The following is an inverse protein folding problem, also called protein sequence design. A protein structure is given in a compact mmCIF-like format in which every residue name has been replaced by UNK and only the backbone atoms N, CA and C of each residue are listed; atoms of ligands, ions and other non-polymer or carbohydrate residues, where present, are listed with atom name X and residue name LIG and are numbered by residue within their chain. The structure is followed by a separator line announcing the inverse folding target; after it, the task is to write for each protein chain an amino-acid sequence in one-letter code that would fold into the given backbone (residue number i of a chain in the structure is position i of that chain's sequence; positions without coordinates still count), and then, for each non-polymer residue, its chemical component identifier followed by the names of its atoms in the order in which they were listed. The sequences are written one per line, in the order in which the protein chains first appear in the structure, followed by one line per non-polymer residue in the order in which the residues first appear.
data_IF_600519516644
#
_entry.id   IF_600519516644
#
_cell.length_a   1.000
_cell.length_b   1.000
_cell.length_c   1.000
_cell.angle_alpha   90.00
_cell.angle_beta   90.00
_cell.angle_gamma   90.00
#
_symmetry.space_group_name_H-M   'P 1'
#
loop_
_entity.id
_entity.type
_entity.pdbx_description
1 polymer ?
#
# COMPACT_ATOMS: atom_id res chain seq x y z
N UNK A 1 -57.57 25.18 10.60
CA UNK A 1 -56.53 25.42 9.95
C UNK A 1 -55.38 25.61 10.51
N UNK A 2 -54.90 24.07 11.01
CA UNK A 2 -53.78 23.56 11.26
C UNK A 2 -53.61 22.09 11.07
N UNK A 3 -54.23 21.12 10.69
CA UNK A 3 -54.77 19.74 9.64
C UNK A 3 -53.96 20.20 8.19
N UNK A 4 -53.93 21.22 7.51
CA UNK A 4 -53.66 21.14 6.11
C UNK A 4 -52.27 21.55 5.90
N UNK A 5 -51.82 22.50 7.17
CA UNK A 5 -50.56 22.80 7.23
C UNK A 5 -49.12 21.56 7.29
N UNK A 6 -49.84 20.24 8.08
CA UNK A 6 -49.49 19.22 8.96
C UNK A 6 -48.67 18.65 7.38
N UNK A 7 -50.57 18.33 6.32
CA UNK A 7 -50.26 17.41 5.03
C UNK A 7 -49.43 17.69 4.30
N UNK A 8 -48.92 19.22 3.98
CA UNK A 8 -48.18 19.81 2.96
C UNK A 8 -46.49 19.74 3.46
N UNK A 9 -46.13 20.08 4.59
CA UNK A 9 -45.19 19.58 5.29
C UNK A 9 -44.52 18.05 5.36
N UNK A 10 -45.43 17.34 5.70
CA UNK A 10 -45.12 15.78 5.53
C UNK A 10 -45.08 15.37 4.24
N UNK A 11 -45.91 15.42 3.38
CA UNK A 11 -46.04 15.68 1.76
C UNK A 11 -44.57 15.63 1.19
N UNK A 12 -43.82 17.16 1.46
CA UNK A 12 -42.46 17.47 1.08
C UNK A 12 -41.20 17.27 2.03
N UNK A 13 -41.72 16.65 3.28
CA UNK A 13 -40.64 15.60 4.05
C UNK A 13 -40.26 14.52 3.55
N UNK A 14 -41.30 13.63 2.96
CA UNK A 14 -41.17 12.18 2.23
C UNK A 14 -40.51 12.80 0.43
N UNK A 15 -41.36 13.53 0.18
CA UNK A 15 -40.55 13.49 -1.31
C UNK A 15 -38.98 13.74 -1.30
N UNK A 16 -38.18 14.69 -0.72
CA UNK A 16 -37.20 14.91 0.00
C UNK A 16 -36.35 13.54 0.20
N UNK A 17 -36.66 13.02 1.73
CA UNK A 17 -35.95 11.52 1.59
C UNK A 17 -36.41 10.08 0.52
N UNK A 18 -37.55 10.75 -0.55
CA UNK A 18 -37.30 9.33 -1.75
C UNK A 18 -36.42 10.22 -2.45
N UNK A 19 -36.00 11.27 -2.67
CA UNK A 19 -34.74 11.65 -3.21
C UNK A 19 -33.66 11.86 -2.94
N UNK A 20 -33.16 11.67 -1.96
CA UNK A 20 -31.93 11.49 -1.02
C UNK A 20 -32.07 9.80 -0.97
N UNK A 21 -32.65 8.98 -0.58
CA UNK A 21 -32.32 7.70 -0.97
C UNK A 21 -32.15 6.88 -2.26
N UNK A 22 -32.85 7.47 -3.16
CA UNK A 22 -32.79 7.52 -4.55
C UNK A 22 -31.07 7.94 -4.88
N UNK A 23 -30.54 8.94 -4.93
CA UNK A 23 -29.54 9.66 -5.37
C UNK A 23 -27.86 8.87 -4.22
N UNK A 24 -28.36 8.28 -2.96
CA UNK A 24 -27.69 7.08 -2.59
C UNK A 24 -27.43 5.95 -3.16
N UNK A 25 -28.48 5.26 -3.72
CA UNK A 25 -28.37 4.09 -4.01
C UNK A 25 -28.13 3.72 -5.92
N UNK A 26 -28.06 5.19 -6.01
CA UNK A 26 -27.40 5.65 -7.66
C UNK A 26 -25.86 5.67 -7.29
N UNK A 27 -25.61 5.82 -6.25
CA UNK A 27 -23.96 6.12 -5.84
C UNK A 27 -23.42 5.24 -4.79
N UNK A 28 -24.02 3.92 -4.85
CA UNK A 28 -23.36 3.34 -4.12
C UNK A 28 -22.82 1.56 -5.06
N UNK A 29 -23.23 1.89 -5.95
CA UNK A 29 -23.38 0.88 -7.07
C UNK A 29 -22.05 0.61 -7.91
N UNK A 30 -20.99 1.61 -7.89
CA UNK A 30 -19.40 1.23 -8.68
C UNK A 30 -19.04 0.35 -8.04
N UNK A 31 -19.07 -0.95 -8.32
CA UNK A 31 -17.93 -1.94 -8.67
C UNK A 31 -18.31 -3.00 -9.61
N UNK A 32 -17.85 -2.01 -10.77
CA UNK A 32 -17.39 -3.07 -11.62
C UNK A 32 -15.92 -4.02 -11.90
N UNK A 33 -16.08 -5.19 -11.77
CA UNK A 33 -15.67 -6.35 -12.05
C UNK A 33 -15.58 -6.39 -13.59
N UNK A 34 -14.18 -5.99 -14.06
CA UNK A 34 -13.29 -6.76 -15.53
C UNK A 34 -12.36 -6.33 -15.61
N UNK A 35 -11.28 -6.69 -15.35
CA UNK A 35 -10.07 -7.26 -16.16
C UNK A 35 -9.10 -8.14 -15.90
N UNK A 36 -8.44 -8.79 -16.84
CA UNK A 36 -7.72 -8.73 -18.25
C UNK A 36 -7.46 -9.73 -18.84
N UNK A 37 -7.55 -9.90 -20.26
CA UNK A 37 -6.74 -11.41 -20.30
C UNK A 37 -5.65 -10.55 -20.91
N UNK A 38 -4.42 -11.53 -21.18
CA UNK A 38 -2.90 -11.45 -20.93
C UNK A 38 -2.59 -10.92 -22.49
N UNK A 39 -1.56 -10.23 -23.00
CA UNK A 39 -0.90 -10.40 -24.35
C UNK A 39 0.38 -9.92 -23.71
N UNK A 40 1.06 -10.40 -23.28
CA UNK A 40 2.72 -10.57 -23.04
C UNK A 40 3.84 -11.05 -24.35
N UNK A 41 3.21 -10.57 -25.74
CA UNK A 41 3.94 -10.82 -27.14
C UNK A 41 4.12 -9.50 -27.79
N UNK A 42 4.96 -9.14 -28.07
CA UNK A 42 5.88 -8.21 -29.08
C UNK A 42 5.35 -6.41 -28.59
N UNK A 43 6.73 -6.11 -28.09
CA UNK A 43 6.73 -4.97 -28.20
C UNK A 43 8.24 -4.95 -27.96
N UNK A 44 9.10 -4.54 -29.66
CA UNK A 44 10.93 -4.20 -29.06
C UNK A 44 9.95 -2.53 -28.69
N UNK A 45 11.17 -2.25 -27.42
CA UNK A 45 11.41 -1.34 -26.64
C UNK A 45 12.10 0.07 -27.19
N UNK A 46 11.56 1.46 -28.39
CA UNK A 46 12.85 1.77 -29.21
C UNK A 46 12.51 3.14 -28.43
N UNK A 47 13.15 3.76 -27.40
CA UNK A 47 12.81 4.98 -26.74
C UNK A 47 13.62 6.53 -27.37
N UNK A 48 12.87 6.16 -28.35
CA UNK A 48 12.93 8.08 -29.26
C UNK A 48 11.91 8.76 -29.36
N UNK A 49 11.24 9.22 -28.45
CA UNK A 49 10.02 10.31 -28.67
C UNK A 49 9.84 10.83 -27.55
N UNK A 50 10.29 11.91 -27.00
CA UNK A 50 10.13 13.03 -25.57
C UNK A 50 9.05 13.63 -26.08
N UNK A 51 8.20 13.95 -25.26
CA UNK A 51 7.09 14.45 -24.82
C UNK A 51 5.64 13.63 -25.13
N UNK A 52 5.31 12.58 -25.31
CA UNK A 52 3.68 12.21 -25.01
C UNK A 52 4.16 11.28 -23.54
N UNK A 53 4.26 11.04 -22.61
CA UNK A 53 3.47 10.07 -21.49
C UNK A 53 2.17 10.41 -21.17
N UNK A 54 1.60 9.56 -21.38
CA UNK A 54 0.55 9.41 -21.13
C UNK A 54 -0.13 9.52 -19.85
N UNK A 55 -1.32 9.53 -19.34
CA UNK A 55 -1.89 9.52 -18.18
C UNK A 55 -1.96 8.13 -17.62
N UNK A 56 -0.41 7.86 -16.94
CA UNK A 56 -0.39 5.89 -16.71
C UNK A 56 -0.98 6.11 -15.14
N UNK A 57 -1.84 5.18 -15.01
CA UNK A 57 -2.30 4.30 -13.74
C UNK A 57 -2.01 2.71 -14.03
N UNK A 58 -0.99 2.46 -13.02
CA UNK A 58 -0.46 0.89 -13.43
C UNK A 58 -0.58 0.24 -11.50
N UNK A 59 -0.81 -0.99 -12.07
CA UNK A 59 -1.64 -1.60 -10.97
C UNK A 59 -0.86 -2.12 -9.72
N UNK A 60 -1.92 -2.49 -8.82
CA UNK A 60 -2.05 -2.69 -7.21
C UNK A 60 -2.46 -4.33 -7.50
N UNK A 61 -1.53 -4.94 -6.11
CA UNK A 61 -1.13 -6.45 -6.26
C UNK A 61 -2.17 -6.40 -5.05
N UNK A 62 -2.77 -7.73 -4.61
CA UNK A 62 -2.62 -8.34 -3.53
C UNK A 62 -2.13 -9.62 -2.80
N UNK A 63 -1.36 -9.40 -1.73
CA UNK A 63 -0.30 -10.55 -1.84
C UNK A 63 -0.61 -11.56 -0.26
N UNK A 64 -0.40 -12.70 -0.61
CA UNK A 64 -1.05 -13.70 0.26
C UNK A 64 -0.42 -13.71 1.42
N UNK A 65 1.19 -12.44 1.79
CA UNK A 65 1.11 -12.36 3.08
C UNK A 65 1.42 -11.23 2.99
N UNK A 66 1.50 -10.37 4.40
CA UNK A 66 1.60 -8.80 3.99
C UNK A 66 3.09 -8.58 3.72
N UNK A 67 3.21 -7.33 3.09
CA UNK A 67 4.15 -6.76 2.90
C UNK A 67 4.67 -5.76 4.22
N UNK A 68 5.49 -6.23 5.34
CA UNK A 68 6.08 -5.40 6.18
C UNK A 68 7.13 -4.74 6.27
N UNK A 69 7.44 -3.78 6.68
CA UNK A 69 8.26 -2.43 7.04
C UNK A 69 8.16 -1.65 8.12
N UNK A 70 9.15 -1.97 8.75
CA UNK A 70 9.43 -0.73 9.87
C UNK A 70 10.49 0.60 9.61
N UNK A 71 9.93 1.37 9.63
CA UNK A 71 10.84 2.51 9.01
C UNK A 71 11.28 3.27 10.39
N UNK A 72 12.60 3.57 10.49
CA UNK A 72 12.69 4.72 11.65
C UNK A 72 14.20 5.84 10.36
N UNK A 73 14.64 6.93 11.53
CA UNK A 73 14.93 7.73 11.03
C UNK A 73 16.59 7.64 10.11
N UNK A 74 17.33 6.30 10.45
CA UNK A 74 18.38 6.43 9.97
C UNK A 74 18.53 4.54 9.07
N UNK A 75 17.05 3.74 9.12
CA UNK A 75 16.67 2.87 8.11
C UNK A 75 15.86 2.27 8.50
N UNK A 76 15.52 1.17 8.22
CA UNK A 76 14.54 0.09 7.89
C UNK A 76 14.97 -0.75 8.31
N UNK A 77 13.79 -1.93 9.11
CA UNK A 77 13.21 -3.40 8.65
C UNK A 77 12.65 -3.53 8.27
N UNK A 78 12.52 -4.50 7.11
CA UNK A 78 11.98 -4.99 6.00
C UNK A 78 11.75 -6.37 6.06
N UNK A 79 10.69 -7.02 5.79
CA UNK A 79 10.40 -8.20 5.42
C UNK A 79 10.73 -8.72 4.10
N UNK A 80 11.07 -10.32 4.07
CA UNK A 80 11.35 -10.74 2.61
C UNK A 80 11.12 -10.21 1.24
N UNK A 81 10.35 -9.73 1.16
CA UNK A 81 9.71 -8.82 -0.05
C UNK A 81 10.34 -7.93 -0.40
N UNK A 82 11.13 -7.15 0.42
CA UNK A 82 12.18 -6.17 -0.27
C UNK A 82 13.84 -6.67 -0.64
N UNK A 83 14.44 -6.86 -1.24
CA UNK A 83 15.43 -7.00 -1.60
C UNK A 83 16.89 -6.10 -0.98
N UNK A 84 17.29 -6.25 -0.07
CA UNK A 84 18.73 -5.88 0.36
C UNK A 84 19.67 -5.29 -0.46
N UNK A 85 19.62 -5.43 -2.20
CA UNK A 85 20.35 -5.22 -3.06
C UNK A 85 19.94 -4.34 -3.79
N UNK A 86 18.72 -3.59 -3.63
CA UNK A 86 18.23 -2.35 -4.21
C UNK A 86 18.12 -1.53 -3.04
N UNK A 87 18.15 -1.53 -2.01
CA UNK A 87 18.71 -1.12 -0.79
C UNK A 87 20.12 -0.77 -1.10
N UNK A 88 20.94 -1.45 -1.10
CA UNK A 88 22.27 -1.15 -1.62
C UNK A 88 22.72 -0.51 -2.35
N UNK A 89 22.16 0.02 -3.70
CA UNK A 89 21.85 0.64 -4.97
C UNK A 89 21.35 1.98 -4.72
N UNK A 90 20.83 2.02 -3.86
CA UNK A 90 20.11 3.36 -3.06
C UNK A 90 20.04 3.62 -2.13
N UNK A 91 21.32 3.11 -1.17
CA UNK A 91 22.08 3.35 -0.05
C UNK A 91 21.02 3.73 1.02
N UNK A 92 20.17 3.09 1.03
CA UNK A 92 19.69 2.76 2.10
C UNK A 92 20.06 2.05 3.24
N UNK A 93 19.96 2.21 4.69
CA UNK A 93 19.99 1.05 5.35
C UNK A 93 18.80 0.49 5.89
N UNK A 94 18.97 -1.38 5.65
CA UNK A 94 17.71 -2.09 5.49
C UNK A 94 18.52 -3.19 5.99
N UNK A 95 17.91 -3.97 7.04
CA UNK A 95 17.48 -5.17 7.71
C UNK A 95 16.72 -6.01 7.26
N UNK A 96 17.06 -7.56 6.67
CA UNK A 96 15.77 -8.36 6.09
C UNK A 96 15.35 -9.32 7.31
N UNK A 97 14.62 -9.07 7.13
CA UNK A 97 13.53 -10.69 8.22
C UNK A 97 13.07 -11.45 7.45
N UNK A 98 12.75 -12.71 7.89
CA UNK A 98 11.83 -13.59 6.83
C UNK A 98 11.08 -14.79 7.89
N UNK A 99 10.24 -15.18 7.47
CA UNK A 99 9.09 -15.76 7.60
C UNK A 99 8.22 -15.46 8.60
N UNK A 100 7.92 -14.05 8.69
CA UNK A 100 7.10 -13.29 9.61
C UNK A 100 5.57 -12.86 8.83
N UNK A 101 4.71 -12.68 9.70
CA UNK A 101 3.50 -12.12 9.51
C UNK A 101 2.68 -11.21 10.56
N UNK A 102 3.28 -10.66 10.86
CA UNK A 102 3.09 -9.37 11.79
C UNK A 102 4.72 -8.71 12.22
N UNK A 103 4.09 -7.09 12.90
CA UNK A 103 5.89 -6.45 13.19
C UNK A 103 5.68 -7.15 14.36
N UNK A 104 5.54 -7.97 15.43
CA UNK A 104 5.92 -8.52 16.83
C UNK A 104 6.53 -9.33 16.22
N UNK A 105 6.54 -10.38 15.21
CA UNK A 105 7.53 -11.34 14.87
C UNK A 105 8.41 -10.83 13.99
N UNK A 106 8.47 -9.51 13.08
CA UNK A 106 9.43 -8.80 12.84
C UNK A 106 10.91 -8.41 14.09
N UNK A 107 10.46 -7.83 14.93
CA UNK A 107 10.80 -7.28 16.46
C UNK A 107 11.88 -8.59 16.85
N UNK A 108 10.89 -9.84 16.84
CA UNK A 108 11.92 -10.97 17.48
C UNK A 108 12.70 -11.99 16.51
N UNK A 109 12.35 -11.66 14.91
CA UNK A 109 13.21 -12.48 14.12
C UNK A 109 14.68 -11.77 14.24
N UNK A 110 15.08 -12.83 13.36
CA UNK A 110 16.94 -13.21 13.15
C UNK A 110 16.70 -12.44 11.90
N UNK A 111 17.45 -11.50 11.57
CA UNK A 111 18.35 -10.56 10.41
C UNK A 111 18.91 -11.23 9.72
N UNK A 112 18.31 -11.86 8.38
CA UNK A 112 19.07 -13.33 7.36
C UNK A 112 19.43 -12.04 6.35
N UNK A 113 19.62 -10.37 6.26
CA UNK A 113 20.65 -9.64 5.39
C UNK A 113 20.31 -8.84 5.54
N UNK A 114 21.56 -7.86 5.41
CA UNK A 114 22.20 -6.41 5.64
C UNK A 114 22.24 -5.45 4.56
N UNK A 115 22.13 -4.46 4.34
CA UNK A 115 22.84 -3.37 3.80
C UNK A 115 24.05 -3.02 3.99
N UNK A 116 24.79 -2.50 2.78
CA UNK A 116 26.26 -1.75 3.21
C UNK A 116 25.93 -0.56 4.66
N UNK A 117 24.64 0.24 4.30
CA UNK A 117 24.56 1.09 5.28
C UNK A 117 24.16 0.79 6.87
N UNK A 118 23.45 -0.59 6.58
CA UNK A 118 23.22 -0.89 7.89
C UNK A 118 24.25 -1.60 8.65
N UNK A 119 25.00 -2.29 7.85
CA UNK A 119 26.37 -2.72 8.54
C UNK A 119 27.05 -1.78 8.97
N UNK A 120 27.21 -0.48 8.47
CA UNK A 120 28.06 0.90 9.08
C UNK A 120 26.86 1.50 10.06
N UNK A 121 25.86 1.36 10.68
CA UNK A 121 25.18 1.70 11.65
C UNK A 121 25.13 0.30 12.39
N UNK A 122 26.07 -0.64 12.70
CA UNK A 122 26.26 -1.69 13.67
C UNK A 122 25.37 -2.57 13.17
N UNK A 123 24.62 -2.94 12.52
CA UNK A 123 23.39 -3.55 12.07
C UNK A 123 24.39 -5.13 11.64
N UNK A 124 24.64 -5.88 12.37
CA UNK A 124 24.50 -7.90 11.86
C UNK A 124 23.57 -8.36 11.57
N UNK A 125 23.82 -9.04 10.23
CA UNK A 125 23.11 -10.69 10.27
C UNK A 125 23.12 -11.69 11.36
N UNK A 126 22.15 -12.24 11.89
CA UNK A 126 22.07 -12.80 13.30
C UNK A 126 21.32 -11.89 14.76
N UNK A 127 21.23 -10.68 14.29
CA UNK A 127 20.66 -9.82 15.31
C UNK A 127 18.89 -9.38 15.22
N UNK A 128 18.69 -9.32 15.91
CA UNK A 128 16.93 -9.45 16.30
C UNK A 128 16.67 -8.41 15.93
N UNK A 129 15.23 -7.94 14.96
CA UNK A 129 15.29 -6.97 14.36
C UNK A 129 14.60 -5.96 15.60
N UNK A 130 14.40 -6.05 16.99
CA UNK A 130 14.47 -5.02 17.80
C UNK A 130 16.33 -4.17 17.68
N UNK A 131 16.79 -5.25 17.67
CA UNK A 131 18.13 -4.58 17.53
C UNK A 131 18.79 -3.76 17.08
N UNK A 132 17.98 -3.55 15.69
CA UNK A 132 18.68 -2.70 14.37
C UNK A 132 17.84 -1.58 14.56
N UNK A 133 16.34 -1.83 14.85
CA UNK A 133 15.56 -1.00 14.70
C UNK A 133 16.02 0.61 16.24
N UNK A 134 17.00 -0.18 17.17
CA UNK A 134 17.34 0.60 17.98
C UNK A 134 18.65 1.36 17.41
N UNK A 135 19.09 0.76 16.35
CA UNK A 135 20.55 1.43 15.72
C UNK A 135 19.87 2.61 14.49
N UNK A 136 18.66 2.66 14.19
CA UNK A 136 17.95 2.97 12.91
C UNK A 136 17.22 4.25 13.77
N UNK A 137 17.36 4.15 14.57
CA UNK A 137 16.75 5.62 15.49
C UNK A 137 17.85 6.97 15.18
#
# INVERSE_FOLDING_TARGET
MKSIQYKVIYTILSILIITFVSYKLINHNKQETELIVDPLASLDFNPKKGNEYMEAKMIRYELDKPLLIIKEKKGMLACAYINVETCNKTNEACAIVSGVSSYKDMMSAKIIAVSNEALNLGVNVGDTGISAINRFK
#
